data_IF_868544207078
#
_entry.id   IF_868544207078
#
_cell.length_a   1.000
_cell.length_b   1.000
_cell.length_c   1.000
_cell.angle_alpha   90.00
_cell.angle_beta   90.00
_cell.angle_gamma   90.00
#
_symmetry.space_group_name_H-M   'P 1'
#
loop_
_entity.id
_entity.type
_entity.pdbx_description
1 polymer ?
#
# COMPACT_ATOMS: atom_id res chain seq x y z
N UNK A 1 -43.13 13.96 -5.12
CA UNK A 1 -42.86 13.00 -6.05
C UNK A 1 -41.22 12.87 -5.70
N UNK A 2 -40.60 12.39 -5.11
CA UNK A 2 -39.48 12.15 -4.52
C UNK A 2 -38.57 10.76 -6.00
N UNK A 3 -37.93 11.36 -6.86
CA UNK A 3 -37.17 10.88 -7.83
C UNK A 3 -36.64 9.67 -7.10
N UNK A 4 -36.76 8.47 -6.62
CA UNK A 4 -36.01 7.59 -6.27
C UNK A 4 -34.75 7.34 -7.83
N UNK A 5 -33.78 7.93 -6.82
CA UNK A 5 -32.74 7.63 -7.54
C UNK A 5 -31.69 6.35 -7.59
N UNK A 6 -31.93 5.41 -8.83
CA UNK A 6 -31.40 4.20 -9.36
C UNK A 6 -29.97 4.00 -9.11
N UNK A 7 -29.49 3.31 -7.74
CA UNK A 7 -28.69 3.22 -7.66
C UNK A 7 -27.62 2.29 -8.42
N UNK A 8 -26.55 1.96 -9.06
CA UNK A 8 -26.11 1.12 -9.44
C UNK A 8 -25.06 0.23 -8.89
N UNK A 9 -24.98 -0.90 -7.72
CA UNK A 9 -24.31 -1.30 -7.04
C UNK A 9 -23.09 -2.00 -7.66
N UNK A 10 -21.56 -1.18 -7.48
CA UNK A 10 -20.37 -2.31 -7.81
C UNK A 10 -20.30 -3.67 -7.07
N UNK A 11 -19.82 -4.83 -8.00
CA UNK A 11 -19.50 -6.25 -6.96
C UNK A 11 -18.70 -5.81 -6.17
N UNK A 12 -19.51 -6.14 -4.79
CA UNK A 12 -17.84 -6.34 -3.96
C UNK A 12 -16.91 -7.35 -4.24
N UNK A 13 -15.81 -7.46 -3.54
CA UNK A 13 -14.83 -8.05 -4.44
C UNK A 13 -13.62 -8.55 -3.42
N UNK A 14 -13.82 -7.83 -2.26
CA UNK A 14 -13.16 -7.65 -0.57
C UNK A 14 -13.72 -7.31 0.62
N UNK A 15 -12.80 -7.61 1.29
CA UNK A 15 -13.62 -7.33 2.60
C UNK A 15 -12.18 -7.19 3.84
N UNK A 16 -12.57 -6.10 4.74
CA UNK A 16 -11.56 -6.65 5.94
C UNK A 16 -11.93 -7.86 6.80
N UNK A 17 -10.73 -8.63 7.62
CA UNK A 17 -10.61 -9.52 8.47
C UNK A 17 -8.99 -9.37 9.05
N UNK A 18 -9.21 -10.52 10.15
CA UNK A 18 -8.07 -10.55 11.03
C UNK A 18 -6.91 -10.85 10.17
N UNK A 19 -5.39 -10.18 9.73
CA UNK A 19 -4.34 -10.25 9.05
C UNK A 19 -3.96 -11.78 9.54
N UNK A 20 -3.46 -12.34 8.66
CA UNK A 20 -2.67 -13.67 8.23
C UNK A 20 -1.43 -13.42 8.25
N UNK A 21 -1.34 -12.58 8.11
CA UNK A 21 0.79 -11.45 7.94
C UNK A 21 1.14 -10.79 9.26
N UNK A 22 0.11 -9.84 9.72
CA UNK A 22 0.17 -8.84 10.45
C UNK A 22 -0.49 -9.23 11.67
N UNK A 23 -0.10 -9.92 12.70
CA UNK A 23 -0.10 -10.33 14.00
C UNK A 23 -1.04 -9.41 14.72
N UNK A 24 -2.35 -9.26 15.68
CA UNK A 24 -2.99 -8.43 15.97
C UNK A 24 -3.76 -7.16 14.70
N UNK A 25 -3.29 -7.49 13.36
CA UNK A 25 -3.88 -6.25 12.51
C UNK A 25 -5.19 -6.72 12.28
N UNK A 26 -5.63 -6.16 11.11
CA UNK A 26 -6.58 -6.12 10.07
C UNK A 26 -6.01 -6.26 8.53
N UNK A 27 -6.59 -6.71 7.94
CA UNK A 27 -5.63 -7.32 6.42
C UNK A 27 -7.05 -7.18 5.57
N UNK A 28 -6.92 -7.18 4.12
CA UNK A 28 -7.63 -7.19 2.92
C UNK A 28 -7.58 -8.33 2.50
N UNK A 29 -9.08 -9.12 2.71
CA UNK A 29 -9.09 -10.34 1.81
C UNK A 29 -9.85 -10.50 0.44
N UNK A 30 -9.44 -11.14 -0.41
CA UNK A 30 -10.55 -11.06 -1.75
C UNK A 30 -11.92 -12.15 -1.10
N UNK A 31 -12.71 -12.04 -1.35
CA UNK A 31 -13.96 -12.41 -1.51
C UNK A 31 -14.63 -12.93 -2.67
N UNK A 32 -14.06 -12.70 -4.08
CA UNK A 32 -14.38 -13.18 -5.17
C UNK A 32 -12.61 -13.45 -6.11
N UNK A 33 -12.89 -13.83 -6.89
CA UNK A 33 -11.59 -14.13 -8.09
C UNK A 33 -10.92 -13.04 -8.60
N UNK A 34 -10.17 -12.34 -8.35
CA UNK A 34 -9.35 -11.69 -9.07
C UNK A 34 -8.27 -11.87 -10.25
N UNK A 35 -8.41 -11.68 -11.32
CA UNK A 35 -7.65 -12.05 -12.27
C UNK A 35 -6.07 -11.18 -12.11
N UNK A 36 -4.79 -11.97 -13.00
CA UNK A 36 -3.83 -11.03 -13.13
C UNK A 36 -4.15 -10.13 -13.75
N UNK A 37 -3.41 -9.07 -13.63
CA UNK A 37 -3.49 -7.46 -14.33
C UNK A 37 -4.98 -6.97 -13.91
N UNK A 38 -5.79 -7.15 -13.27
CA UNK A 38 -6.71 -6.51 -12.16
C UNK A 38 -6.79 -5.76 -11.81
N UNK A 39 -6.94 -4.29 -12.08
CA UNK A 39 -6.73 -3.09 -11.01
C UNK A 39 -8.09 -3.65 -9.90
N UNK A 40 -7.27 -3.51 -8.82
CA UNK A 40 -7.84 -3.72 -7.23
C UNK A 40 -8.29 -2.41 -6.84
N UNK A 41 -7.73 -1.37 -6.43
CA UNK A 41 -7.79 -0.29 -5.80
C UNK A 41 -7.19 1.07 -6.86
N UNK A 42 -7.95 2.18 -6.34
CA UNK A 42 -7.19 3.52 -6.70
C UNK A 42 -5.87 3.35 -5.86
N UNK A 43 -5.06 3.56 -6.26
CA UNK A 43 -3.69 3.99 -5.42
C UNK A 43 -2.93 5.25 -5.27
N UNK A 44 -2.03 5.43 -4.94
CA UNK A 44 -1.04 6.32 -4.66
C UNK A 44 -0.45 7.38 -5.84
N UNK A 45 -1.38 8.23 -6.77
CA UNK A 45 -1.20 8.35 -7.47
C UNK A 45 0.09 9.73 -7.79
N UNK A 46 1.03 9.87 -8.65
CA UNK A 46 2.11 10.58 -8.63
C UNK A 46 1.83 12.17 -8.14
N UNK A 47 0.20 12.84 -8.16
CA UNK A 47 0.20 13.94 -7.62
C UNK A 47 0.02 14.00 -6.56
N UNK A 48 -0.12 12.91 -5.55
CA UNK A 48 0.05 13.18 -4.30
C UNK A 48 2.05 13.24 -3.64
N UNK A 49 3.12 12.70 -4.23
CA UNK A 49 3.69 12.96 -4.26
C UNK A 49 4.84 13.93 -3.92
N UNK A 50 3.65 15.33 -4.81
CA UNK A 50 3.87 16.85 -5.17
C UNK A 50 3.47 17.65 -3.87
N UNK A 51 2.49 17.11 -3.24
CA UNK A 51 1.77 17.29 -2.30
C UNK A 51 2.52 16.76 -0.93
N UNK A 52 3.28 16.14 -0.39
CA UNK A 52 3.04 15.17 0.57
C UNK A 52 3.55 16.38 1.57
N UNK A 53 3.49 15.72 3.06
CA UNK A 53 3.53 16.42 4.68
C UNK A 53 4.98 16.72 4.68
N UNK A 54 6.31 17.58 4.85
CA UNK A 54 7.64 17.20 5.03
C UNK A 54 7.24 16.55 6.98
N UNK A 55 8.42 16.10 6.77
CA UNK A 55 8.90 15.24 8.24
C UNK A 55 9.15 16.52 9.32
N UNK A 56 9.17 17.66 8.53
CA UNK A 56 9.28 18.70 9.98
C UNK A 56 7.84 18.86 10.62
N UNK A 57 7.08 18.34 10.08
CA UNK A 57 5.47 18.75 10.55
C UNK A 57 5.50 17.47 11.63
N UNK A 58 6.04 16.15 11.40
CA UNK A 58 6.09 15.50 12.20
C UNK A 58 6.18 15.38 13.67
N UNK A 59 7.17 15.90 14.04
CA UNK A 59 7.47 16.30 15.44
C UNK A 59 6.88 16.76 16.10
N UNK A 60 5.72 17.70 15.25
CA UNK A 60 4.68 18.54 16.35
C UNK A 60 3.77 18.21 16.73
N UNK A 61 3.76 17.01 15.78
CA UNK A 61 2.14 16.31 16.04
C UNK A 61 1.93 15.32 17.44
N UNK A 62 0.92 15.21 17.74
CA UNK A 62 0.63 14.31 18.91
C UNK A 62 0.77 12.85 18.83
N UNK A 63 1.16 12.28 19.87
CA UNK A 63 1.80 10.56 19.96
C UNK A 63 0.85 9.66 19.18
N UNK A 64 0.02 9.56 19.08
CA UNK A 64 -1.44 9.35 18.41
C UNK A 64 -1.74 9.53 16.97
N UNK A 65 -0.99 10.64 16.44
CA UNK A 65 -1.23 10.85 15.13
C UNK A 65 0.48 10.56 14.68
N UNK A 66 1.64 10.96 15.63
CA UNK A 66 2.53 9.74 15.34
C UNK A 66 2.35 8.55 14.71
N UNK A 67 2.00 8.21 15.81
CA UNK A 67 1.97 6.18 15.46
C UNK A 67 1.06 5.78 14.40
N UNK A 68 -0.24 6.85 13.78
CA UNK A 68 -0.96 6.91 12.74
C UNK A 68 -0.03 6.75 11.71
N UNK A 69 0.66 7.78 11.90
CA UNK A 69 1.54 8.42 10.03
C UNK A 69 2.42 6.92 9.48
N UNK A 70 2.78 6.80 11.40
CA UNK A 70 4.52 5.59 10.88
C UNK A 70 3.40 4.08 10.56
N UNK A 71 2.42 4.03 10.96
CA UNK A 71 1.56 2.92 10.94
C UNK A 71 0.86 2.97 9.08
N UNK A 72 0.38 3.98 8.68
CA UNK A 72 -0.54 3.95 7.80
C UNK A 72 0.07 4.60 6.34
N UNK A 73 0.77 5.76 6.23
CA UNK A 73 1.70 6.71 5.52
C UNK A 73 2.91 6.03 4.87
N UNK A 74 2.91 6.26 3.41
CA UNK A 74 4.15 6.10 2.75
C UNK A 74 4.33 6.74 2.94
N UNK A 75 5.91 6.52 3.44
CA UNK A 75 7.08 7.31 3.92
C UNK A 75 8.51 7.65 2.14
N UNK A 76 8.87 8.95 2.13
CA UNK A 76 9.73 9.21 1.06
C UNK A 76 10.81 9.89 2.03
N UNK A 77 12.14 10.05 1.57
CA UNK A 77 13.10 10.76 2.05
C UNK A 77 12.62 12.04 2.50
N UNK A 78 11.78 12.93 1.82
CA UNK A 78 10.99 14.47 2.05
C UNK A 78 10.03 14.50 2.74
N UNK A 79 9.35 13.46 3.00
CA UNK A 79 8.03 13.60 3.69
C UNK A 79 7.17 12.50 3.79
N UNK A 80 6.16 12.66 4.30
CA UNK A 80 4.82 11.25 3.70
C UNK A 80 3.80 11.70 3.31
N UNK A 81 3.13 10.87 2.63
CA UNK A 81 1.75 10.81 2.12
C UNK A 81 0.76 10.54 3.24
N UNK A 82 -0.27 11.53 3.66
CA UNK A 82 -0.97 11.28 4.49
C UNK A 82 -2.22 10.39 3.61
N UNK A 83 -3.63 10.42 4.44
CA UNK A 83 -4.65 10.11 3.81
C UNK A 83 -5.41 11.56 3.33
N UNK A 84 -6.51 11.04 2.68
CA UNK A 84 -7.14 12.11 2.15
C UNK A 84 -7.79 13.15 3.28
N UNK A 85 -7.60 14.63 3.34
CA UNK A 85 -7.86 15.28 3.94
C UNK A 85 -7.53 15.51 5.32
N UNK A 86 -5.70 14.48 5.38
CA UNK A 86 -4.76 14.23 6.30
C UNK A 86 -6.14 13.64 7.58
N UNK A 87 -7.47 12.51 7.77
CA UNK A 87 -8.44 11.87 8.40
C UNK A 87 -8.46 10.79 8.00
N UNK A 88 -7.59 9.84 9.68
CA UNK A 88 -7.06 8.44 9.77
C UNK A 88 -8.21 8.52 10.53
N UNK A 89 -9.81 9.06 10.77
CA UNK A 89 -10.76 8.39 11.51
C UNK A 89 -11.63 8.02 9.69
N UNK A 90 -11.00 7.94 8.88
CA UNK A 90 -11.72 7.67 7.47
C UNK A 90 -10.95 7.40 6.33
N UNK A 91 -10.46 5.47 6.73
CA UNK A 91 -9.68 5.36 6.02
C UNK A 91 -10.43 4.65 5.19
N UNK A 92 -9.92 4.83 3.73
CA UNK A 92 -10.57 3.64 2.23
C UNK A 92 -9.75 2.51 3.21
N UNK A 93 -10.47 1.11 2.29
CA UNK A 93 -9.70 -0.37 2.52
C UNK A 93 -8.50 -0.44 2.24
N UNK A 94 -7.98 -0.04 0.89
CA UNK A 94 -6.86 -0.02 0.65
C UNK A 94 -5.72 0.48 1.62
N UNK A 95 -5.68 0.92 2.65
CA UNK A 95 -5.27 1.18 3.59
C UNK A 95 -4.90 0.62 4.79
N UNK A 96 -5.19 -0.81 4.86
CA UNK A 96 -5.21 -1.69 5.31
C UNK A 96 -4.53 -2.74 4.66
N UNK A 97 -4.02 -2.46 3.66
CA UNK A 97 -3.25 -3.28 2.86
C UNK A 97 -1.72 -3.77 3.57
N UNK A 98 -1.44 -5.02 4.03
CA UNK A 98 -0.73 -5.34 4.67
C UNK A 98 1.03 -5.66 4.19
N UNK A 99 2.43 -5.80 4.44
CA UNK A 99 3.37 -6.16 3.65
C UNK A 99 3.70 -7.61 3.47
N UNK A 100 4.22 -7.57 2.24
CA UNK A 100 4.42 -9.37 1.87
C UNK A 100 6.15 -9.18 1.23
N UNK A 101 6.51 -9.90 1.17
CA UNK A 101 7.87 -9.93 0.20
C UNK A 101 7.69 -10.90 -0.87
N UNK A 102 6.78 -11.25 -1.00
CA UNK A 102 5.91 -12.07 -1.89
C UNK A 102 4.68 -11.49 -2.27
N UNK A 103 3.92 -10.18 -1.95
CA UNK A 103 2.92 -10.08 -2.67
C UNK A 103 2.43 -10.70 -3.92
N UNK A 104 0.76 -10.14 -3.59
CA UNK A 104 0.11 -10.33 -4.78
C UNK A 104 -0.39 -9.54 -5.58
N UNK A 105 -0.25 -8.15 -5.18
CA UNK A 105 -0.57 -7.14 -5.98
C UNK A 105 0.46 -6.30 -5.77
N UNK A 106 0.92 -5.16 -6.79
CA UNK A 106 1.66 -3.80 -7.08
C UNK A 106 1.07 -3.23 -7.89
N UNK A 107 2.32 -2.53 -8.41
CA UNK A 107 1.01 -1.12 -8.79
C UNK A 107 1.43 -0.81 -10.70
N UNK A 108 0.31 -0.34 -10.82
CA UNK A 108 0.81 -0.25 -12.70
C UNK A 108 1.40 1.32 -12.80
N UNK A 109 1.00 1.88 -14.04
CA UNK A 109 1.84 3.00 -14.74
C UNK A 109 1.43 4.24 -14.23
N UNK A 110 0.31 4.29 -13.44
CA UNK A 110 -0.36 5.45 -13.32
C UNK A 110 -0.10 5.30 -11.26
N UNK A 111 0.08 4.75 -11.03
CA UNK A 111 0.24 3.89 -9.25
C UNK A 111 -1.20 3.80 -8.87
N UNK A 112 -2.10 2.92 -9.81
CA UNK A 112 -3.39 2.31 -9.33
C UNK A 112 -2.15 0.69 -8.42
N UNK A 113 -3.26 0.12 -7.58
CA UNK A 113 -3.18 -1.29 -7.59
C UNK A 113 -3.71 -1.98 -8.48
N UNK A 114 -3.29 -2.84 -8.68
CA UNK A 114 -3.21 -4.15 -9.69
C UNK A 114 -2.69 -5.65 -8.90
N UNK A 115 -3.23 -6.57 -9.25
CA UNK A 115 -3.16 -8.05 -9.11
C UNK A 115 -2.04 -8.71 -9.81
N UNK A 116 -0.71 -8.74 -9.33
CA UNK A 116 0.81 -9.21 -9.86
C UNK A 116 0.50 -10.90 -9.98
N UNK A 117 -0.45 -11.31 -9.52
CA UNK A 117 -0.97 -12.63 -9.50
C UNK A 117 -2.59 -12.92 -9.65
N UNK A 118 -2.70 -14.12 -9.71
CA UNK A 118 -4.23 -14.48 -9.56
C UNK A 118 -4.59 -14.75 -8.36
N UNK A 119 -5.74 -13.69 -7.51
CA UNK A 119 -6.07 -13.90 -6.28
C UNK A 119 -7.55 -14.82 -5.90
N UNK A 120 -7.49 -15.67 -5.48
CA UNK A 120 -8.16 -16.62 -5.17
C UNK A 120 -9.12 -16.08 -3.78
N UNK A 121 -10.97 -16.29 -4.27
CA UNK A 121 -11.20 -16.49 -1.94
C UNK A 121 -10.57 -16.73 -1.29
N UNK A 122 -10.48 -15.51 -0.57
CA UNK A 122 -9.69 -16.17 1.38
C UNK A 122 -8.31 -15.70 0.87
N UNK A 123 -8.11 -15.73 -0.36
CA UNK A 123 -6.24 -14.80 0.12
C UNK A 123 -6.32 -13.85 0.90
N UNK A 124 -5.61 -13.33 1.34
CA UNK A 124 -5.10 -11.63 2.12
C UNK A 124 -4.20 -11.11 1.09
N UNK A 125 -4.92 -9.80 0.33
CA UNK A 125 -4.04 -8.96 -0.40
C UNK A 125 -3.23 -8.20 0.17
N UNK A 126 -1.56 -8.48 -0.47
CA UNK A 126 -0.58 -7.72 0.37
C UNK A 126 0.39 -7.78 -0.47
N UNK A 127 1.12 -6.19 -0.64
CA UNK A 127 2.37 -5.69 -1.71
C UNK A 127 3.52 -5.63 -0.62
N UNK A 128 4.62 -5.81 -1.96
CA UNK A 128 5.82 -5.80 -1.09
C UNK A 128 6.25 -3.88 -0.95
N UNK A 129 6.22 -3.55 0.06
CA UNK A 129 6.17 -1.90 1.14
C UNK A 129 7.77 -1.65 -0.06
N UNK A 130 8.87 -1.97 -0.17
CA UNK A 130 10.18 -1.37 -0.99
C UNK A 130 9.54 -1.24 -2.70
N UNK A 131 8.05 -1.39 -2.92
CA UNK A 131 7.75 -1.21 -3.96
C UNK A 131 7.23 0.51 -4.41
N UNK A 132 7.25 1.18 -2.91
CA UNK A 132 6.57 2.52 -3.03
C UNK A 132 7.13 3.39 -2.09
N UNK A 133 8.18 2.63 -0.63
CA UNK A 133 8.43 3.08 0.38
C UNK A 133 9.47 3.58 0.42
N UNK A 134 10.50 4.46 0.32
CA UNK A 134 11.43 4.79 0.22
C UNK A 134 12.31 6.50 1.79
N UNK A 135 11.33 6.38 2.66
CA UNK A 135 11.79 6.91 4.03
C UNK A 135 13.16 5.78 4.58
N UNK A 136 14.62 6.84 4.41
CA UNK A 136 15.79 5.84 4.74
C UNK A 136 15.01 5.54 6.56
N UNK A 137 14.97 6.61 7.16
CA UNK A 137 14.46 6.31 8.63
C UNK A 137 13.67 4.54 8.69
N UNK A 138 12.36 4.21 7.69
CA UNK A 138 11.82 3.50 7.83
C UNK A 138 12.74 1.89 8.00
N UNK A 139 11.92 1.30 9.25
CA UNK A 139 12.51 0.13 9.76
C UNK A 139 11.06 -0.93 9.94
N UNK A 140 10.92 -1.91 9.50
CA UNK A 140 10.14 -3.04 9.90
C UNK A 140 10.42 -4.63 10.02
N UNK A 141 9.88 -5.31 11.42
CA UNK A 141 10.25 -6.52 11.28
C UNK A 141 9.42 -6.87 10.37
N UNK A 142 9.55 -7.97 9.60
CA UNK A 142 8.39 -9.07 8.25
C UNK A 142 8.42 -10.11 9.11
N UNK A 143 7.61 -10.87 8.80
CA UNK A 143 7.00 -12.08 9.62
C UNK A 143 5.80 -12.95 7.94
N UNK A 144 6.36 -12.20 7.46
CA UNK A 144 5.28 -12.83 5.89
C UNK A 144 4.83 -14.52 5.32
N UNK A 145 6.26 -14.82 6.22
CA UNK A 145 6.38 -16.56 5.96
C UNK A 145 6.84 -16.65 4.53
N UNK A 146 6.98 -16.00 3.35
CA UNK A 146 7.42 -15.95 2.45
C UNK A 146 9.02 -16.81 2.38
N UNK A 147 9.20 -17.40 1.17
CA UNK A 147 10.45 -18.28 1.34
C UNK A 147 11.91 -17.09 0.82
N UNK A 148 11.24 -15.90 0.12
CA UNK A 148 12.08 -14.95 0.11
C UNK A 148 11.77 -13.84 1.14
N UNK A 149 11.81 -14.20 2.63
CA UNK A 149 11.12 -13.20 3.65
C UNK A 149 12.24 -12.52 3.55
N UNK A 150 12.64 -11.46 3.53
CA UNK A 150 13.78 -10.44 4.44
C UNK A 150 13.49 -10.26 5.73
N UNK A 151 12.74 -10.40 6.34
CA UNK A 151 12.83 -10.59 7.98
C UNK A 151 12.73 -9.24 8.32
N UNK A 152 13.33 -8.44 7.85
CA UNK A 152 13.54 -6.42 8.14
C UNK A 152 13.09 -5.64 7.09
N UNK A 153 12.43 -5.08 6.51
CA UNK A 153 12.16 -4.18 5.66
C UNK A 153 12.01 -2.71 6.01
N UNK A 154 13.31 -2.19 5.10
CA UNK A 154 13.47 -0.68 5.51
C UNK A 154 13.04 0.30 3.83
N UNK A 155 13.26 1.45 4.17
CA UNK A 155 13.30 2.23 3.15
C UNK A 155 14.43 2.09 1.60
N UNK A 156 15.41 1.30 2.01
CA UNK A 156 16.79 1.31 1.05
C UNK A 156 16.06 -0.33 -0.27
N UNK A 157 15.16 -0.60 0.68
CA UNK A 157 14.13 -2.00 0.02
C UNK A 157 13.98 -1.18 -1.49
N UNK A 158 13.25 -0.39 -2.03
CA UNK A 158 13.41 0.00 -3.35
C UNK A 158 15.12 -0.16 -4.28
N UNK A 159 15.51 -0.02 -3.60
CA UNK A 159 16.78 0.00 -4.43
C UNK A 159 17.09 -1.59 -4.99
N UNK A 160 17.08 -2.29 -3.49
CA UNK A 160 17.42 -3.75 -3.97
C UNK A 160 16.34 -4.50 -4.80
N UNK A 161 15.25 -3.85 -4.88
CA UNK A 161 13.97 -4.30 -5.64
C UNK A 161 13.43 -3.96 -6.83
N UNK A 162 14.91 -2.49 -7.16
CA UNK A 162 14.82 -2.01 -8.74
C UNK A 162 15.67 -2.69 -9.25
N UNK A 163 17.12 -3.75 -8.66
CA UNK A 163 17.30 -4.20 -9.53
C UNK A 163 17.02 -5.86 -9.77
N UNK A 164 15.79 -6.51 -9.75
CA UNK A 164 14.68 -7.23 -9.89
C UNK A 164 14.17 -6.47 -10.36
N UNK A 165 13.95 -7.37 -12.08
CA UNK A 165 13.26 -6.65 -13.51
C UNK A 165 11.73 -7.15 -13.13
N UNK A 166 11.77 -8.57 -12.63
CA UNK A 166 9.86 -8.69 -11.92
C UNK A 166 9.62 -8.00 -10.97
N UNK A 167 10.21 -7.10 -10.10
CA UNK A 167 10.12 -6.58 -8.97
C UNK A 167 9.59 -5.15 -9.71
N UNK A 168 10.83 -4.73 -10.51
CA UNK A 168 10.99 -3.10 -11.16
C UNK A 168 9.84 -2.58 -12.11
N UNK A 169 9.02 -4.20 -12.53
CA UNK A 169 7.54 -3.87 -13.30
C UNK A 169 6.53 -3.40 -13.13
N UNK A 170 6.38 -3.59 -11.32
CA UNK A 170 5.28 -3.06 -10.57
C UNK A 170 5.62 -2.32 -9.79
N UNK A 171 6.78 -1.44 -9.67
CA UNK A 171 7.03 -0.48 -8.67
C UNK A 171 6.41 0.56 -8.65
N UNK A 172 6.23 1.32 -8.09
CA UNK A 172 5.50 2.76 -7.74
C UNK A 172 6.03 3.67 -8.90
N UNK A 173 5.57 3.92 -10.08
CA UNK A 173 6.23 5.13 -10.89
C UNK A 173 7.06 6.13 -10.36
N UNK A 174 6.28 6.94 -8.85
CA UNK A 174 7.64 8.07 -8.46
C UNK A 174 8.66 7.03 -7.98
N UNK A 175 8.91 6.05 -7.75
CA UNK A 175 10.40 5.57 -7.64
C UNK A 175 11.00 4.95 -9.08
N UNK A 176 10.69 4.41 -9.90
CA UNK A 176 10.89 4.38 -11.44
C UNK A 176 11.41 5.65 -11.82
N UNK A 177 10.59 6.78 -11.60
CA UNK A 177 11.13 8.09 -12.09
C UNK A 177 12.39 9.06 -11.25
N UNK A 178 12.70 8.37 -9.71
CA UNK A 178 13.25 9.40 -9.10
C UNK A 178 15.12 9.03 -9.38
N UNK A 179 15.02 8.08 -10.11
CA UNK A 179 16.65 7.22 -10.59
C UNK A 179 17.02 7.90 -11.25
N UNK A 180 16.97 9.16 -12.20
CA UNK A 180 17.54 10.30 -12.82
C UNK A 180 18.35 11.20 -12.52
#
# INVERSE_FOLDING_TARGET
>A
MDRVKTCKFRNVTVELRPSKIAPKGVGVFAIAKIKRGKRVFEGIRLKYFKHQVSWSVFDNLSKSTQKKILAFCVGTSHGFIPPDNCDFNNLSIEWYLNHSCDGNIGFDSVGDFIAIKTINPGDELAYDYGLVESNPKFRMRCDCKATSCRKIITGNDCQILRNNPKKLMFMHPYLKNSAR
#
